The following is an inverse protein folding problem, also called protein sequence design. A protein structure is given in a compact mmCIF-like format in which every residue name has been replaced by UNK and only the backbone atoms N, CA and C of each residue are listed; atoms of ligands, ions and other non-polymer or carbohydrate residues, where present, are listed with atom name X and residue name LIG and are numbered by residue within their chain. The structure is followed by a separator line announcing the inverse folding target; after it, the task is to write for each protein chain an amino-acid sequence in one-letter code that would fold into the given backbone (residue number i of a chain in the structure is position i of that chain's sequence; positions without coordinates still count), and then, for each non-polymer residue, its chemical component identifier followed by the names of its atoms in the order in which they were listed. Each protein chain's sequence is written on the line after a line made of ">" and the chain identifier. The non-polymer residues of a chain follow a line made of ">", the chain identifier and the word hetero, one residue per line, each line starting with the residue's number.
data_IF_104925913437
#
_entry.id   IF_104925913437
#
_cell.length_a   1.000
_cell.length_b   1.000
_cell.length_c   1.000
_cell.angle_alpha   90.00
_cell.angle_beta   90.00
_cell.angle_gamma   90.00
#
_symmetry.space_group_name_H-M   'P 1'
#
loop_
_entity.id
_entity.type
_entity.pdbx_description
1 polymer ?
#
# COMPACT_ATOMS: atom_id res chain seq x y z
N UNK A 1 -77.24 -41.76 -3.58
CA UNK A 1 -75.86 -41.97 -3.02
C UNK A 1 -74.90 -41.02 -3.68
N UNK A 2 -75.15 -39.71 -2.65
CA UNK A 2 -74.28 -38.59 -2.57
C UNK A 2 -73.00 -38.71 -1.92
N UNK A 3 -71.51 -38.20 -2.85
CA UNK A 3 -70.41 -38.41 -2.55
C UNK A 3 -70.18 -36.91 -2.51
N UNK A 4 -69.78 -36.55 -1.01
CA UNK A 4 -69.78 -35.46 -0.73
C UNK A 4 -67.98 -34.89 -1.17
N UNK A 5 -67.64 -33.81 -1.80
CA UNK A 5 -65.88 -33.79 -2.07
C UNK A 5 -65.92 -32.95 -0.95
N UNK A 6 -65.03 -33.34 -0.64
CA UNK A 6 -64.23 -32.62 0.54
C UNK A 6 -63.32 -31.31 -0.09
N UNK A 7 -63.35 -30.53 -0.66
CA UNK A 7 -62.33 -29.31 -0.90
C UNK A 7 -61.37 -28.72 0.09
N UNK A 8 -60.11 -29.18 -0.03
CA UNK A 8 -58.95 -28.99 0.56
C UNK A 8 -58.84 -27.64 0.07
N UNK A 9 -58.86 -25.79 1.11
CA UNK A 9 -58.41 -24.95 1.02
C UNK A 9 -56.57 -24.92 0.78
N UNK A 10 -55.76 -24.54 0.25
CA UNK A 10 -54.51 -23.82 0.37
C UNK A 10 -54.07 -23.67 1.55
N UNK A 11 -53.30 -23.77 2.37
CA UNK A 11 -52.68 -22.84 3.60
C UNK A 11 -51.90 -21.39 2.80
N UNK A 12 -52.69 -20.52 3.33
CA UNK A 12 -52.52 -19.14 3.22
C UNK A 12 -50.88 -19.30 3.95
N UNK A 13 -49.86 -18.34 2.76
CA UNK A 13 -48.75 -18.35 3.36
C UNK A 13 -48.57 -17.16 4.25
N UNK A 14 -48.94 -17.17 6.12
CA UNK A 14 -48.57 -16.53 6.68
C UNK A 14 -47.20 -15.59 6.75
N UNK A 15 -47.02 -14.38 6.47
CA UNK A 15 -45.78 -13.53 6.48
C UNK A 15 -45.57 -13.78 7.98
N UNK A 16 -43.80 -14.05 8.23
CA UNK A 16 -43.07 -13.73 9.42
C UNK A 16 -43.20 -12.75 10.15
N UNK A 17 -43.77 -12.57 11.23
CA UNK A 17 -43.39 -10.97 11.75
C UNK A 17 -41.97 -10.39 11.38
N UNK A 18 -41.84 -9.13 10.89
CA UNK A 18 -40.72 -8.59 10.64
C UNK A 18 -39.99 -8.53 11.13
N UNK A 19 -38.62 -8.68 10.48
CA UNK A 19 -37.21 -8.69 10.94
C UNK A 19 -37.11 -7.18 11.52
N UNK A 20 -37.08 -6.92 12.80
CA UNK A 20 -36.45 -5.33 13.57
C UNK A 20 -35.50 -5.21 12.28
N UNK A 21 -35.39 -4.24 11.53
CA UNK A 21 -34.41 -3.28 10.28
C UNK A 21 -33.38 -2.67 11.90
N UNK A 22 -32.03 -3.56 11.90
CA UNK A 22 -31.31 -2.80 12.54
C UNK A 22 -30.70 -1.62 11.70
N UNK A 23 -31.23 -0.60 12.69
CA UNK A 23 -30.64 0.70 12.12
C UNK A 23 -29.62 1.21 11.33
N UNK A 24 -29.38 0.92 10.39
CA UNK A 24 -28.11 1.60 9.50
C UNK A 24 -27.67 2.61 10.59
N UNK A 25 -26.28 2.42 11.02
CA UNK A 25 -25.31 3.15 11.66
C UNK A 25 -25.18 4.64 10.96
N UNK A 26 -25.34 5.58 11.25
CA UNK A 26 -25.27 6.61 10.66
C UNK A 26 -23.90 7.33 11.50
N UNK A 27 -23.71 8.59 10.82
CA UNK A 27 -22.91 9.60 11.19
C UNK A 27 -23.03 9.85 12.97
N UNK A 28 -24.37 10.25 13.47
CA UNK A 28 -24.97 10.56 14.33
C UNK A 28 -24.75 9.60 15.48
N UNK A 29 -24.65 8.13 15.09
CA UNK A 29 -24.14 7.20 16.33
C UNK A 29 -22.60 6.96 16.66
N UNK A 30 -22.06 7.68 15.58
CA UNK A 30 -20.21 7.84 16.53
C UNK A 30 -20.53 9.39 17.15
N UNK A 31 -21.08 10.26 17.40
CA UNK A 31 -21.58 11.66 17.94
C UNK A 31 -21.51 11.26 19.99
N UNK A 32 -22.35 10.42 20.20
CA UNK A 32 -22.74 10.09 21.10
C UNK A 32 -21.30 9.18 21.98
N UNK A 33 -20.67 8.51 21.73
CA UNK A 33 -19.61 7.54 22.13
C UNK A 33 -18.34 8.90 21.76
N UNK A 34 -17.92 9.75 21.05
CA UNK A 34 -17.30 10.25 20.81
C UNK A 34 -17.02 11.49 22.18
N UNK A 35 -18.06 11.91 22.33
CA UNK A 35 -18.72 12.93 22.96
C UNK A 35 -18.77 12.37 24.76
N UNK A 36 -19.05 11.31 25.34
CA UNK A 36 -18.53 10.89 26.35
C UNK A 36 -17.41 10.75 26.39
N UNK A 37 -16.37 10.45 25.37
CA UNK A 37 -14.71 10.00 25.52
C UNK A 37 -14.30 11.36 25.84
N UNK A 38 -14.45 11.98 25.22
CA UNK A 38 -13.69 13.67 25.53
C UNK A 38 -14.29 14.28 26.87
N UNK A 39 -15.48 14.04 27.46
CA UNK A 39 -16.27 14.65 28.53
C UNK A 39 -15.33 13.72 29.69
N UNK A 40 -15.01 12.46 29.53
CA UNK A 40 -14.11 11.83 30.47
C UNK A 40 -12.98 12.23 30.32
N UNK A 41 -12.45 13.18 29.69
CA UNK A 41 -10.88 13.37 30.00
C UNK A 41 -11.16 15.01 30.05
N UNK A 42 -12.46 15.50 30.48
CA UNK A 42 -12.75 16.92 31.42
C UNK A 42 -13.01 17.87 30.03
N UNK A 43 -13.36 17.27 29.33
CA UNK A 43 -14.27 18.41 27.97
C UNK A 43 -14.99 19.03 28.05
N UNK A 44 -15.59 19.87 27.76
CA UNK A 44 -17.10 20.62 27.85
C UNK A 44 -17.17 20.40 26.23
N UNK A 45 -17.87 19.52 25.53
CA UNK A 45 -18.87 18.93 23.92
C UNK A 45 -19.69 19.65 23.48
N UNK A 46 -19.61 20.27 22.44
CA UNK A 46 -20.91 20.61 21.98
C UNK A 46 -20.85 20.26 20.42
N UNK A 47 -21.95 19.88 19.99
CA UNK A 47 -22.02 19.14 18.48
C UNK A 47 -22.50 20.46 17.24
N UNK A 48 -22.09 20.65 16.31
CA UNK A 48 -22.43 21.13 14.90
C UNK A 48 -22.22 22.56 15.28
N UNK A 49 -21.16 22.81 15.45
CA UNK A 49 -20.61 24.63 16.01
C UNK A 49 -19.87 24.87 14.49
N UNK A 50 -20.67 25.72 14.00
CA UNK A 50 -20.48 26.13 12.78
C UNK A 50 -19.31 25.17 11.46
N UNK A 51 -20.01 24.44 11.56
CA UNK A 51 -19.75 23.14 10.41
C UNK A 51 -18.84 22.27 10.99
N UNK A 52 -18.34 22.13 11.97
CA UNK A 52 -18.00 21.18 13.03
C UNK A 52 -18.73 19.97 13.39
N UNK A 53 -18.68 18.98 13.02
CA UNK A 53 -19.20 18.00 13.42
C UNK A 53 -19.60 18.07 15.60
N UNK A 54 -18.05 18.10 16.16
CA UNK A 54 -17.76 18.31 17.59
C UNK A 54 -16.27 18.99 17.48
N UNK A 55 -16.98 19.96 18.62
CA UNK A 55 -16.00 20.41 19.49
C UNK A 55 -15.99 20.56 20.71
N UNK A 56 -14.49 20.52 21.38
CA UNK A 56 -14.55 20.60 22.78
C UNK A 56 -13.53 21.39 23.61
N UNK A 57 -13.82 21.73 24.60
CA UNK A 57 -13.18 22.85 24.97
C UNK A 57 -12.88 22.09 26.73
N UNK A 58 -11.37 22.41 26.86
CA UNK A 58 -11.50 22.64 28.53
C UNK A 58 -10.55 23.65 29.38
N UNK A 59 -11.01 24.60 29.54
CA UNK A 59 -10.50 25.60 30.28
C UNK A 59 -9.79 26.67 28.94
N UNK A 60 -8.75 27.07 28.91
CA UNK A 60 -8.16 28.30 28.57
C UNK A 60 -7.46 27.33 27.42
N UNK A 61 -7.58 26.21 26.97
CA UNK A 61 -6.40 24.89 25.88
C UNK A 61 -7.21 25.16 24.85
N UNK A 62 -6.96 24.93 23.39
CA UNK A 62 -6.98 25.36 22.21
C UNK A 62 -8.38 24.15 22.04
N UNK A 63 -8.71 24.59 21.26
CA UNK A 63 -10.62 23.46 21.13
C UNK A 63 -9.79 22.74 20.31
N UNK A 64 -10.29 21.12 20.43
CA UNK A 64 -10.61 20.16 20.29
C UNK A 64 -11.70 19.84 18.85
N UNK A 65 -11.49 19.70 17.59
CA UNK A 65 -12.27 19.59 16.75
C UNK A 65 -12.30 18.02 16.44
N UNK A 66 -13.54 17.13 16.39
CA UNK A 66 -13.10 16.27 15.68
C UNK A 66 -14.76 16.02 14.39
N UNK A 67 -14.14 16.00 13.37
CA UNK A 67 -14.83 15.48 12.16
C UNK A 67 -15.26 13.71 12.00
N UNK A 68 -16.64 13.38 11.82
CA UNK A 68 -17.22 12.31 12.08
C UNK A 68 -17.73 11.72 10.76
N UNK A 69 -17.42 10.34 10.56
CA UNK A 69 -17.59 10.10 9.21
C UNK A 69 -17.73 8.56 9.35
N UNK A 70 -18.44 7.56 8.46
CA UNK A 70 -18.91 6.20 8.57
C UNK A 70 -17.59 5.65 7.69
N UNK A 71 -16.66 6.25 7.25
CA UNK A 71 -15.80 5.72 6.84
C UNK A 71 -14.57 6.67 6.36
N UNK A 72 -13.75 5.76 6.56
CA UNK A 72 -12.18 7.01 6.40
C UNK A 72 -12.47 7.42 4.69
N UNK A 73 -12.04 8.27 4.25
CA UNK A 73 -11.84 8.58 3.35
C UNK A 73 -11.33 9.89 2.87
N UNK A 74 -11.16 10.47 1.38
CA UNK A 74 -10.60 11.76 1.38
C UNK A 74 -10.90 12.54 1.94
N UNK A 75 -13.02 12.48 1.34
CA UNK A 75 -13.42 14.03 1.99
C UNK A 75 -13.44 13.92 3.71
N UNK A 76 -13.19 12.87 4.12
CA UNK A 76 -12.90 13.38 5.70
C UNK A 76 -11.98 13.82 5.75
N UNK A 77 -10.83 13.67 5.26
CA UNK A 77 -9.22 13.98 5.28
C UNK A 77 -8.95 15.27 5.06
N UNK A 78 -9.82 15.91 3.61
CA UNK A 78 -9.87 17.24 3.42
C UNK A 78 -10.29 18.32 4.78
N UNK A 79 -11.95 17.85 5.25
CA UNK A 79 -12.70 18.17 6.26
C UNK A 79 -11.52 18.89 7.53
N UNK A 80 -10.63 17.33 7.83
CA UNK A 80 -9.86 17.95 9.11
C UNK A 80 -9.07 18.57 8.81
N UNK A 81 -8.43 18.68 7.49
CA UNK A 81 -7.03 19.60 7.27
C UNK A 81 -7.36 20.83 6.82
N UNK A 82 -8.75 21.64 6.54
CA UNK A 82 -9.32 22.43 6.95
C UNK A 82 -9.62 23.04 7.97
N UNK A 83 -10.06 22.07 8.92
CA UNK A 83 -9.82 22.42 10.43
C UNK A 83 -8.48 22.89 10.77
N UNK A 84 -7.90 22.29 10.41
CA UNK A 84 -6.25 22.31 10.95
C UNK A 84 -5.93 24.33 11.08
N UNK A 85 -6.89 24.90 10.07
CA UNK A 85 -6.49 26.13 9.81
C UNK A 85 -7.34 26.92 11.48
N UNK A 86 -8.48 26.36 12.20
CA UNK A 86 -8.79 26.74 13.15
C UNK A 86 -8.13 26.25 14.50
N UNK A 87 -7.48 25.13 14.64
CA UNK A 87 -6.87 24.27 15.59
C UNK A 87 -6.28 23.11 15.33
N UNK A 88 -4.83 23.17 16.11
CA UNK A 88 -3.88 22.18 15.78
C UNK A 88 -4.18 20.63 16.56
N UNK A 89 -5.44 20.65 16.90
CA UNK A 89 -6.01 19.46 17.74
C UNK A 89 -7.14 19.22 17.46
N UNK A 90 -6.80 18.31 15.86
CA UNK A 90 -8.12 18.00 15.10
C UNK A 90 -8.26 16.45 15.16
N UNK A 91 -8.84 16.03 15.19
CA UNK A 91 -8.91 14.45 14.81
C UNK A 91 -10.43 13.78 14.33
N UNK A 92 -10.23 12.97 13.39
CA UNK A 92 -11.20 12.21 12.57
C UNK A 92 -11.74 11.07 13.00
N UNK A 93 -12.50 11.19 13.29
CA UNK A 93 -13.43 9.92 13.75
C UNK A 93 -14.04 8.64 13.07
N UNK A 94 -13.92 7.73 13.08
CA UNK A 94 -14.45 6.53 11.92
C UNK A 94 -14.82 5.38 12.89
N UNK A 95 -16.37 4.63 12.28
CA UNK A 95 -16.13 3.24 13.37
C UNK A 95 -15.12 2.37 13.24
N UNK A 96 -15.05 1.22 14.11
CA UNK A 96 -14.37 -0.11 14.03
C UNK A 96 -14.67 -0.88 12.89
N UNK A 97 -13.72 -1.28 12.49
CA UNK A 97 -14.36 -2.10 10.91
C UNK A 97 -14.62 -3.51 12.22
N UNK A 98 -16.01 -4.18 11.83
CA UNK A 98 -16.16 -5.41 12.30
C UNK A 98 -15.55 -6.21 11.38
N UNK A 99 -14.42 -7.17 11.93
CA UNK A 99 -14.01 -8.29 11.59
C UNK A 99 -14.62 -9.50 10.78
N UNK A 100 -15.81 -10.14 10.31
CA UNK A 100 -16.88 -10.62 10.01
C UNK A 100 -16.53 -11.10 8.13
N UNK A 101 -16.38 -12.21 8.07
CA UNK A 101 -15.70 -13.17 6.49
C UNK A 101 -17.26 -12.61 5.95
N UNK A 102 -18.28 -11.50 6.06
CA UNK A 102 -19.20 -11.90 5.34
C UNK A 102 -19.35 -10.15 4.81
N UNK A 103 -18.39 -9.38 5.06
CA UNK A 103 -18.13 -8.24 4.27
C UNK A 103 -16.76 -7.44 4.48
N UNK A 104 -16.49 -7.51 3.27
CA UNK A 104 -14.79 -6.87 2.47
C UNK A 104 -15.36 -5.80 2.40
N UNK A 105 -15.78 -5.03 3.22
CA UNK A 105 -16.24 -3.65 3.21
C UNK A 105 -15.32 -2.80 1.94
N UNK A 106 -15.68 -2.23 0.72
CA UNK A 106 -14.77 -1.87 0.05
C UNK A 106 -13.81 -0.06 0.56
N UNK A 107 -12.79 -0.76 1.39
CA UNK A 107 -12.25 0.51 1.90
C UNK A 107 -11.17 -0.12 2.77
N UNK A 108 -10.23 0.92 3.04
CA UNK A 108 -8.63 0.62 3.69
C UNK A 108 -9.30 0.58 5.18
N UNK A 109 -8.87 -0.06 5.91
CA UNK A 109 -8.99 -0.17 7.20
C UNK A 109 -8.40 0.82 8.02
N UNK A 110 -9.37 2.10 8.46
CA UNK A 110 -8.75 2.99 9.22
C UNK A 110 -7.38 2.45 10.63
N UNK A 111 -7.67 1.21 11.03
CA UNK A 111 -6.38 1.01 11.69
C UNK A 111 -4.93 0.37 11.06
N UNK A 112 -5.01 0.76 9.71
CA UNK A 112 -4.06 0.06 8.45
C UNK A 112 -2.84 0.86 8.99
N UNK A 113 -1.19 0.63 9.00
CA UNK A 113 -0.39 1.35 9.26
C UNK A 113 -0.37 2.28 8.27
N UNK A 114 -0.67 1.90 6.81
CA UNK A 114 -0.72 3.28 5.78
C UNK A 114 -1.69 4.38 6.14
N UNK A 115 -2.82 4.64 7.01
CA UNK A 115 -3.99 4.85 6.77
C UNK A 115 -3.31 5.77 8.72
N UNK A 116 -2.56 5.08 8.98
CA UNK A 116 -1.99 5.88 10.80
C UNK A 116 -0.73 6.90 10.25
N UNK A 117 0.30 6.19 9.16
CA UNK A 117 1.35 7.13 8.77
C UNK A 117 0.76 8.25 7.45
N UNK A 118 -0.61 8.17 6.89
CA UNK A 118 -1.18 9.37 6.33
C UNK A 118 -1.80 10.40 7.42
N UNK A 119 -2.53 10.09 8.54
CA UNK A 119 -2.96 11.34 9.90
C UNK A 119 -1.98 11.60 10.19
N UNK A 120 -0.78 11.10 10.43
CA UNK A 120 0.24 11.62 10.72
C UNK A 120 1.01 12.44 10.25
N UNK A 121 1.09 12.14 8.63
CA UNK A 121 1.55 13.01 7.80
C UNK A 121 1.03 14.41 7.91
N UNK A 122 -0.70 14.33 7.99
CA UNK A 122 -1.15 15.63 7.94
C UNK A 122 -1.19 16.37 9.17
N UNK A 123 -0.97 15.74 10.33
CA UNK A 123 -1.00 16.28 11.47
C UNK A 123 -2.20 16.04 12.71
N UNK A 124 -3.32 15.28 11.38
CA UNK A 124 -4.75 14.79 12.47
C UNK A 124 -4.56 13.57 13.54
N UNK A 125 -5.50 13.49 13.81
CA UNK A 125 -5.05 12.58 15.04
C UNK A 125 -6.33 11.64 14.55
N UNK A 126 -6.84 10.68 14.85
CA UNK A 126 -7.35 9.21 14.45
C UNK A 126 -7.95 8.82 15.75
N UNK A 127 -9.60 8.94 15.78
CA UNK A 127 -10.30 7.83 16.52
C UNK A 127 -11.05 6.82 16.18
N UNK A 128 -11.21 5.47 16.30
CA UNK A 128 -12.23 4.24 16.23
C UNK A 128 -12.72 3.77 16.77
N UNK A 129 -14.58 4.36 16.69
CA UNK A 129 -15.47 3.93 17.38
C UNK A 129 -15.70 3.07 17.70
N UNK A 130 -15.81 1.93 18.49
CA UNK A 130 -15.96 0.63 18.66
C UNK A 130 -17.36 0.80 19.56
N UNK A 131 -18.06 -0.50 19.88
CA UNK A 131 -19.90 -0.43 20.49
C UNK A 131 -19.62 -0.16 21.52
N UNK A 132 -18.43 -0.21 22.51
CA UNK A 132 -18.18 0.59 24.07
C UNK A 132 -16.94 1.02 23.81
N UNK A 133 -16.34 1.42 23.69
CA UNK A 133 -15.05 2.29 23.70
C UNK A 133 -14.90 3.25 22.18
N UNK A 134 -14.22 4.05 22.64
CA UNK A 134 -13.31 4.69 21.44
C UNK A 134 -11.75 4.71 22.16
N UNK A 135 -11.22 4.51 20.76
CA UNK A 135 -9.75 3.98 21.10
C UNK A 135 -8.95 5.11 19.76
N UNK A 136 -7.84 5.65 20.26
CA UNK A 136 -7.15 6.97 19.61
C UNK A 136 -6.27 5.61 18.99
N UNK A 137 -5.89 6.18 17.69
CA UNK A 137 -5.44 5.44 17.00
C UNK A 137 -4.03 6.37 16.82
N UNK A 138 -4.16 7.40 16.27
CA UNK A 138 -2.95 8.38 16.08
C UNK A 138 -3.35 9.82 16.72
N UNK A 139 -2.46 10.04 17.47
CA UNK A 139 -2.64 11.20 18.21
C UNK A 139 -2.35 12.78 16.99
N UNK A 140 -3.06 14.08 17.27
CA UNK A 140 -3.10 14.99 16.38
C UNK A 140 -1.34 15.18 16.51
N UNK A 141 -0.37 15.55 15.89
CA UNK A 141 0.67 15.91 16.33
C UNK A 141 1.87 16.55 15.20
N UNK A 142 1.93 17.62 15.24
CA UNK A 142 2.27 18.75 14.30
C UNK A 142 3.82 17.38 13.44
N UNK A 143 3.61 17.21 12.54
CA UNK A 143 4.58 16.83 11.55
C UNK A 143 5.63 17.44 10.99
N UNK A 144 7.04 17.50 11.20
CA UNK A 144 8.05 17.32 10.53
C UNK A 144 8.87 16.58 9.77
N UNK A 145 8.45 16.50 8.09
CA UNK A 145 9.12 15.42 6.98
C UNK A 145 10.81 14.93 7.40
N UNK A 146 11.03 14.06 7.92
CA UNK A 146 12.43 13.12 7.80
C UNK A 146 13.01 12.73 6.81
N UNK A 147 13.73 13.00 5.97
CA UNK A 147 14.12 12.51 4.17
C UNK A 147 14.78 10.97 4.70
N UNK A 148 14.45 9.98 4.28
CA UNK A 148 14.52 8.90 3.96
C UNK A 148 15.87 8.77 2.92
N UNK A 149 17.01 9.13 3.70
CA UNK A 149 18.43 9.36 2.86
C UNK A 149 18.44 8.04 2.34
N UNK A 150 18.48 6.68 3.07
CA UNK A 150 18.90 5.44 2.50
C UNK A 150 18.38 5.16 1.09
N UNK A 151 16.79 5.33 1.50
CA UNK A 151 15.98 4.88 0.64
C UNK A 151 16.37 5.98 -0.76
N UNK A 152 16.47 7.00 -0.77
CA UNK A 152 17.24 8.31 -1.54
C UNK A 152 18.53 7.90 -2.25
N UNK A 153 19.21 7.50 -1.54
CA UNK A 153 20.45 7.00 -2.04
C UNK A 153 20.37 5.68 -2.81
N UNK A 154 19.59 4.66 -2.68
CA UNK A 154 19.19 3.86 -3.60
C UNK A 154 18.78 3.80 -4.33
N UNK A 155 17.93 5.14 -4.43
CA UNK A 155 16.89 5.30 -5.61
C UNK A 155 17.96 5.88 -7.17
N UNK A 156 18.97 7.07 -6.32
CA UNK A 156 19.83 7.20 -6.99
C UNK A 156 20.99 6.32 -7.93
N UNK A 157 21.35 5.43 -6.86
CA UNK A 157 22.32 4.49 -7.22
C UNK A 157 21.76 3.49 -8.12
N UNK A 158 20.91 3.04 -7.85
CA UNK A 158 20.11 2.45 -9.14
C UNK A 158 19.84 3.20 -10.66
N UNK A 159 19.60 4.35 -10.43
CA UNK A 159 19.28 5.37 -11.60
C UNK A 159 20.79 5.32 -12.02
N UNK A 160 22.09 5.82 -11.41
CA UNK A 160 23.62 6.37 -12.33
C UNK A 160 23.51 5.14 -12.44
N UNK A 161 23.39 3.32 -12.30
CA UNK A 161 23.64 2.36 -12.39
C UNK A 161 22.94 1.66 -14.09
N UNK A 162 22.51 2.10 -14.25
CA UNK A 162 20.96 1.61 -15.04
C UNK A 162 21.50 2.14 -16.25
N UNK A 163 21.69 1.82 -17.19
CA UNK A 163 21.93 1.92 -19.00
C UNK A 163 20.56 1.88 -19.55
N UNK A 164 20.80 3.45 -20.23
CA UNK A 164 19.28 3.84 -21.03
C UNK A 164 18.08 3.63 -19.98
N UNK A 165 17.01 3.89 -21.13
CA UNK A 165 15.49 3.90 -20.13
C UNK A 165 14.81 2.64 -20.78
N UNK A 166 14.97 1.32 -20.69
CA UNK A 166 14.17 0.25 -21.28
C UNK A 166 12.80 -0.32 -20.43
N UNK A 167 12.72 0.89 -19.37
CA UNK A 167 11.41 0.62 -18.87
C UNK A 167 10.20 2.12 -18.77
N UNK A 168 9.44 1.47 -19.50
CA UNK A 168 8.04 2.50 -19.81
C UNK A 168 7.52 2.85 -18.27
N UNK A 169 7.39 4.14 -18.08
CA UNK A 169 6.68 4.00 -17.05
C UNK A 169 5.07 3.97 -16.86
N UNK A 170 4.84 3.37 -15.62
CA UNK A 170 3.01 3.01 -15.72
C UNK A 170 2.90 1.50 -16.31
N UNK A 171 3.40 1.23 -16.56
CA UNK A 171 3.75 -0.74 -17.54
C UNK A 171 3.79 -1.70 -16.09
N UNK A 172 2.42 -2.11 -15.60
CA UNK A 172 2.77 -2.97 -14.16
C UNK A 172 2.50 -4.29 -15.14
N UNK A 173 2.60 -4.91 -15.98
CA UNK A 173 2.67 -6.45 -16.82
C UNK A 173 4.11 -6.69 -17.35
N UNK A 174 4.79 -5.79 -17.66
CA UNK A 174 6.35 -6.42 -17.90
C UNK A 174 7.18 -6.69 -17.25
N UNK A 175 8.33 -7.52 -16.85
CA UNK A 175 9.70 -7.67 -16.25
C UNK A 175 10.39 -6.41 -16.37
N UNK A 176 10.47 -5.52 -14.94
CA UNK A 176 11.25 -4.14 -14.86
C UNK A 176 12.80 -4.52 -15.26
N UNK A 177 13.14 -3.73 -15.92
CA UNK A 177 15.05 -4.31 -16.49
C UNK A 177 15.63 -3.14 -15.39
N UNK A 178 16.04 -3.43 -14.21
CA UNK A 178 17.03 -2.75 -13.01
C UNK A 178 18.09 -2.95 -13.81
N UNK A 179 19.55 -2.55 -13.38
CA UNK A 179 20.67 -2.21 -13.35
C UNK A 179 21.36 -3.71 -13.01
N UNK A 180 20.53 -4.53 -11.70
CA UNK A 180 21.07 -6.09 -11.67
C UNK A 180 20.61 -6.75 -12.77
N UNK A 181 19.66 -6.73 -13.37
CA UNK A 181 19.01 -7.84 -14.19
C UNK A 181 19.90 -7.06 -15.88
N UNK A 182 20.05 -6.47 -16.40
CA UNK A 182 21.07 -5.56 -17.50
C UNK A 182 22.56 -5.93 -16.90
N UNK A 183 23.13 -6.14 -15.40
CA UNK A 183 24.30 -7.08 -15.44
C UNK A 183 24.36 -8.69 -15.93
N UNK A 184 23.12 -9.03 -15.14
CA UNK A 184 22.90 -10.52 -15.32
C UNK A 184 22.73 -10.99 -16.65
N UNK A 185 22.10 -10.23 -17.46
CA UNK A 185 22.08 -10.25 -18.87
C UNK A 185 23.30 -10.05 -19.63
N UNK A 186 23.80 -9.33 -19.31
CA UNK A 186 25.58 -9.20 -20.20
C UNK A 186 26.49 -10.35 -19.41
N UNK A 187 26.15 -10.72 -18.39
CA UNK A 187 26.67 -11.96 -18.09
C UNK A 187 26.07 -13.20 -18.87
N UNK A 188 24.86 -13.57 -18.80
CA UNK A 188 23.81 -14.45 -19.58
C UNK A 188 24.54 -14.44 -20.98
N UNK A 189 24.73 -13.97 -21.86
CA UNK A 189 24.47 -12.93 -23.50
C UNK A 189 26.28 -13.57 -23.34
N UNK A 190 27.35 -13.33 -22.38
CA UNK A 190 28.85 -13.99 -22.91
C UNK A 190 28.78 -15.16 -22.53
N UNK A 191 28.26 -16.08 -21.50
CA UNK A 191 27.68 -17.30 -21.31
C UNK A 191 27.31 -17.90 -22.19
N UNK A 192 25.71 -17.35 -23.04
CA UNK A 192 25.51 -17.97 -24.46
C UNK A 192 26.71 -18.13 -25.66
N UNK A 193 27.48 -17.26 -25.68
CA UNK A 193 28.27 -17.16 -27.02
C UNK A 193 29.51 -17.81 -26.69
N UNK A 194 30.57 -17.88 -25.27
CA UNK A 194 31.37 -18.54 -25.27
C UNK A 194 31.60 -20.22 -24.75
N UNK A 195 30.09 -20.51 -24.06
CA UNK A 195 30.01 -21.69 -23.45
C UNK A 195 30.03 -21.16 -21.86
N UNK A 196 30.24 -22.23 -21.19
CA UNK A 196 31.13 -22.42 -19.78
C UNK A 196 32.23 -21.13 -19.66
N UNK A 197 31.99 -20.69 -18.74
CA UNK A 197 33.33 -19.61 -18.81
C UNK A 197 33.78 -19.53 -16.90
N UNK A 198 35.19 -18.97 -16.62
CA UNK A 198 35.57 -18.59 -15.04
C UNK A 198 35.22 -17.63 -14.80
N UNK A 199 34.65 -17.54 -13.53
CA UNK A 199 34.59 -16.03 -13.37
C UNK A 199 35.51 -14.29 -13.57
N UNK A 200 36.36 -14.77 -13.65
CA UNK A 200 37.76 -14.18 -14.58
C UNK A 200 37.82 -13.41 -15.60
N UNK A 201 36.96 -14.17 -16.68
CA UNK A 201 37.14 -14.43 -17.91
C UNK A 201 35.59 -13.94 -18.01
N UNK A 202 34.36 -14.09 -17.53
CA UNK A 202 33.46 -13.13 -17.34
C UNK A 202 33.59 -11.44 -16.91
N UNK A 203 33.84 -11.37 -16.09
CA UNK A 203 34.83 -10.06 -15.79
C UNK A 203 35.17 -9.24 -16.75
N UNK A 204 36.36 -9.78 -17.50
CA UNK A 204 36.58 -9.93 -18.47
C UNK A 204 35.86 -9.15 -19.71
N UNK A 205 35.38 -10.04 -19.87
CA UNK A 205 34.39 -9.92 -20.96
C UNK A 205 33.35 -9.65 -21.19
N UNK A 206 32.76 -8.84 -20.12
CA UNK A 206 31.03 -7.91 -19.32
C UNK A 206 31.50 -6.69 -18.79
N UNK A 207 32.43 -6.60 -18.54
CA UNK A 207 32.94 -5.50 -17.56
C UNK A 207 32.25 -5.34 -16.40
N UNK A 208 31.33 -6.03 -16.00
CA UNK A 208 30.69 -6.17 -14.92
C UNK A 208 31.37 -6.42 -13.47
N UNK A 209 31.85 -5.98 -12.57
CA UNK A 209 32.80 -6.05 -11.56
C UNK A 209 31.81 -6.55 -10.65
N UNK A 210 30.56 -6.78 -10.02
CA UNK A 210 29.40 -7.58 -9.20
C UNK A 210 29.16 -9.15 -10.37
N UNK A 211 29.75 -9.63 -11.34
CA UNK A 211 29.39 -11.03 -11.40
C UNK A 211 29.67 -11.76 -10.64
N UNK A 212 30.83 -11.99 -9.64
CA UNK A 212 30.57 -12.77 -9.07
C UNK A 212 29.19 -12.90 -7.40
N UNK A 213 28.73 -11.93 -7.11
CA UNK A 213 27.71 -11.95 -6.30
C UNK A 213 26.30 -12.33 -7.08
N UNK A 214 26.09 -11.89 -8.48
CA UNK A 214 25.15 -12.18 -9.58
C UNK A 214 25.24 -13.69 -9.44
N UNK A 215 26.42 -14.67 -10.08
CA UNK A 215 26.12 -15.86 -10.26
C UNK A 215 26.35 -16.83 -9.05
N UNK A 216 26.64 -16.65 -8.17
CA UNK A 216 26.42 -17.12 -6.63
C UNK A 216 24.82 -16.91 -5.81
N UNK A 217 23.92 -15.61 -6.06
CA UNK A 217 22.95 -15.42 -5.71
C UNK A 217 22.23 -16.48 -6.47
N UNK A 218 22.00 -16.08 -7.80
CA UNK A 218 21.58 -16.33 -9.01
C UNK A 218 20.13 -16.42 -8.75
N UNK A 219 19.82 -15.42 -8.43
CA UNK A 219 17.91 -14.94 -8.20
C UNK A 219 17.04 -15.20 -9.32
N UNK A 220 17.91 -14.83 -10.79
CA UNK A 220 16.66 -15.55 -11.52
C UNK A 220 16.73 -17.10 -12.16
N UNK A 221 17.64 -18.04 -11.58
CA UNK A 221 18.12 -19.22 -12.07
C UNK A 221 18.40 -19.36 -13.56
N UNK A 222 19.26 -17.97 -13.53
CA UNK A 222 19.62 -18.35 -15.03
C UNK A 222 21.13 -18.91 -15.35
N UNK A 223 21.92 -19.42 -14.27
CA UNK A 223 23.02 -19.62 -14.12
C UNK A 223 23.08 -21.31 -13.84
N UNK A 224 24.24 -21.83 -14.16
CA UNK A 224 24.37 -23.18 -13.45
C UNK A 224 25.99 -23.12 -13.46
N UNK A 225 26.38 -23.60 -12.08
CA UNK A 225 27.78 -24.10 -11.66
C UNK A 225 28.09 -25.14 -12.37
N UNK A 226 29.24 -25.35 -13.17
CA UNK A 226 29.80 -26.79 -13.25
C UNK A 226 30.92 -27.32 -12.46
N UNK A 227 31.62 -26.39 -12.30
CA UNK A 227 32.90 -26.57 -11.05
C UNK A 227 32.95 -25.26 -10.58
N UNK A 228 34.29 -25.38 -9.37
CA UNK A 228 34.44 -24.27 -8.82
C UNK A 228 35.00 -23.44 -9.55
N UNK A 229 34.16 -21.96 -9.18
CA UNK A 229 34.58 -21.01 -10.20
C UNK A 229 34.38 -20.41 -11.57
N UNK A 230 33.04 -22.01 -12.07
CA UNK A 230 32.98 -21.93 -13.61
C UNK A 230 31.80 -21.88 -13.48
N UNK A 231 30.65 -21.32 -14.71
CA UNK A 231 29.79 -21.18 -14.89
C UNK A 231 29.25 -21.18 -15.98
N UNK A 232 27.90 -21.87 -16.69
CA UNK A 232 27.57 -22.13 -17.67
C UNK A 232 25.68 -21.42 -17.60
N UNK A 233 25.44 -21.06 -18.99
CA UNK A 233 23.79 -20.46 -18.84
C UNK A 233 22.92 -21.98 -18.86
N UNK A 234 22.29 -21.22 -18.27
CA UNK A 234 20.69 -22.30 -17.44
C UNK A 234 19.59 -22.87 -19.10
N UNK A 235 18.93 -23.30 -18.44
CA UNK A 235 17.92 -23.28 -20.16
C UNK A 235 16.86 -22.15 -19.74
N UNK A 236 16.80 -21.71 -18.08
CA UNK A 236 15.74 -20.34 -17.41
C UNK A 236 16.73 -18.92 -18.30
N UNK A 237 18.07 -19.65 -18.03
CA UNK A 237 19.00 -18.06 -18.73
C UNK A 237 18.88 -18.10 -20.38
N UNK A 238 18.64 -19.05 -20.63
CA UNK A 238 18.13 -19.28 -22.37
C UNK A 238 17.18 -18.44 -22.68
N UNK A 239 16.37 -19.04 -22.08
CA UNK A 239 14.90 -18.55 -22.26
C UNK A 239 14.62 -16.91 -22.14
N UNK A 240 15.39 -16.74 -20.86
CA UNK A 240 15.17 -15.10 -20.44
C UNK A 240 16.44 -14.15 -21.34
N UNK A 241 17.35 -14.75 -22.34
CA UNK A 241 17.84 -13.99 -23.45
C UNK A 241 16.95 -13.44 -24.88
N UNK A 242 16.37 -14.62 -25.14
CA UNK A 242 15.01 -14.60 -25.71
C UNK A 242 13.69 -13.61 -25.61
N UNK A 243 13.48 -13.41 -24.19
CA UNK A 243 12.49 -12.92 -23.34
C UNK A 243 13.41 -11.41 -23.54
N UNK A 244 14.30 -10.64 -23.57
CA UNK A 244 15.03 -9.61 -23.24
C UNK A 244 15.75 -9.53 -24.14
N UNK A 245 15.71 -10.06 -25.55
CA UNK A 245 16.63 -9.61 -26.74
C UNK A 245 16.61 -8.41 -27.07
N UNK A 246 15.33 -7.53 -26.80
CA UNK A 246 15.56 -6.19 -27.25
C UNK A 246 16.52 -4.88 -26.18
N UNK A 247 16.40 -5.11 -24.72
CA UNK A 247 17.01 -4.97 -23.81
C UNK A 247 18.75 -5.35 -23.74
N UNK A 248 19.23 -6.83 -24.35
CA UNK A 248 20.48 -6.65 -24.60
C UNK A 248 21.18 -6.05 -25.92
N UNK A 249 20.35 -6.06 -26.78
CA UNK A 249 20.53 -5.40 -27.80
C UNK A 249 20.83 -3.96 -27.68
N UNK A 250 19.62 -3.32 -26.89
CA UNK A 250 20.24 -2.00 -26.77
C UNK A 250 21.84 -1.36 -25.56
N UNK A 251 21.98 -2.75 -25.00
CA UNK A 251 22.89 -2.84 -23.96
C UNK A 251 24.41 -3.16 -24.66
N UNK A 252 24.50 -3.88 -25.39
CA UNK A 252 25.35 -4.43 -26.70
C UNK A 252 25.57 -2.95 -27.63
N UNK A 253 25.23 -1.99 -28.08
CA UNK A 253 25.26 -1.20 -28.91
C UNK A 253 26.14 0.07 -27.96
N UNK A 254 24.97 0.60 -26.72
CA UNK A 254 25.92 1.07 -26.01
C UNK A 254 27.42 1.02 -25.40
N UNK A 255 27.76 -0.33 -25.62
CA UNK A 255 28.98 -0.83 -24.75
C UNK A 255 30.35 -0.34 -26.02
N UNK A 256 29.78 0.17 -26.98
CA UNK A 256 30.55 -0.10 -28.35
C UNK A 256 30.71 1.90 -28.45
N UNK A 257 30.12 2.87 -28.12
CA UNK A 257 30.16 3.90 -28.30
C UNK A 257 31.18 4.36 -27.69
N UNK A 258 32.48 4.99 -27.87
CA UNK A 258 33.95 5.01 -26.96
C UNK A 258 33.08 6.74 -26.26
N UNK A 259 33.22 6.41 -25.20
CA UNK A 259 33.20 7.58 -24.05
C UNK A 259 33.77 9.12 -25.01
N UNK A 260 33.15 9.92 -25.21
CA UNK A 260 33.15 10.97 -25.68
C UNK A 260 34.00 11.71 -24.34
N UNK A 261 34.92 12.46 -25.33
CA UNK A 261 36.68 13.17 -24.30
C UNK A 261 35.61 14.75 -24.30
#
# INVERSE_FOLDING_TARGET
>A
MSRRSTSTAPLAHRPLPGREEIPRPDEASLYLPVKRFLESLGYAVKGEIRGCDLVARRGDEPPVIVELKLRFTLALLLQGVDRLAISETVYLAVPRQSGGRARRTRGISPEAPVVRRLCRRLGLGLLVVGRQSVSVVEEPVPYRPRPAKQRAARLIAEFDRRHGDPNVGGRNRAPIITAYRQDALRVAGALAVNGAMRLAELRAATGVADAAPILQRNVYGWFARQVRGTYALSDLGQAALDQFAEALAALSEQSQEPAAA
#
